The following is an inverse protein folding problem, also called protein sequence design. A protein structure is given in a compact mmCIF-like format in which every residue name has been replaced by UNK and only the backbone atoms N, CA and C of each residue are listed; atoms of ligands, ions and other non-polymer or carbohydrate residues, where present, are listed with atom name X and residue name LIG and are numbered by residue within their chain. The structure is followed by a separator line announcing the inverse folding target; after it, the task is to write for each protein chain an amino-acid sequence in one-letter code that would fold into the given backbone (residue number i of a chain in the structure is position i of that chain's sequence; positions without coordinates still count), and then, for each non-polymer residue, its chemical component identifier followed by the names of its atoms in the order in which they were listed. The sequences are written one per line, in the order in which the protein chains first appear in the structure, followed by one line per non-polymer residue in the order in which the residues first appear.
data_IF_615476168856
#
_entry.id   IF_615476168856
#
_cell.length_a   1.000
_cell.length_b   1.000
_cell.length_c   1.000
_cell.angle_alpha   90.00
_cell.angle_beta   90.00
_cell.angle_gamma   90.00
#
_symmetry.space_group_name_H-M   'P 1'
#
loop_
_entity.id
_entity.type
_entity.pdbx_description
1 polymer ?
#
# COMPACT_ATOMS: atom_id res chain seq x y z
N UNK A 1 26.47 4.85 -7.96
CA UNK A 1 26.54 3.68 -6.88
C UNK A 1 25.51 2.66 -6.79
N UNK A 2 26.32 1.35 -6.16
CA UNK A 2 25.72 0.32 -6.56
C UNK A 2 24.77 -0.19 -4.93
N UNK A 3 23.80 -0.20 -5.95
CA UNK A 3 22.67 -1.10 -4.72
C UNK A 3 22.33 -1.87 -4.71
N UNK A 4 22.28 -2.84 -3.74
CA UNK A 4 20.80 -4.15 -3.26
C UNK A 4 19.88 -3.33 -2.80
N UNK A 5 18.91 -3.80 -3.68
CA UNK A 5 17.01 -3.23 -3.07
C UNK A 5 16.45 -5.09 -2.73
N UNK A 6 16.35 -5.04 -1.85
CA UNK A 6 15.74 -6.28 -1.14
C UNK A 6 14.16 -5.82 -0.70
N UNK A 7 13.08 -7.18 -1.29
CA UNK A 7 11.95 -6.86 -1.09
C UNK A 7 11.08 -8.57 -0.98
N UNK A 8 9.90 -8.36 -0.59
CA UNK A 8 9.80 -10.26 0.25
C UNK A 8 8.52 -10.41 -0.56
N UNK A 9 8.36 -9.13 -1.73
CA UNK A 9 7.09 -9.52 -2.80
C UNK A 9 7.62 -9.30 -4.10
N UNK A 10 6.84 -9.51 -4.96
CA UNK A 10 6.66 -9.45 -6.48
C UNK A 10 6.41 -8.26 -7.01
N UNK A 11 7.53 -7.67 -7.71
CA UNK A 11 7.37 -6.33 -7.82
C UNK A 11 6.17 -6.12 -8.86
N UNK A 12 6.18 -7.10 -9.81
CA UNK A 12 5.00 -7.30 -11.02
C UNK A 12 3.74 -7.95 -10.43
N UNK A 13 3.42 -7.91 -9.28
CA UNK A 13 2.21 -8.27 -8.66
C UNK A 13 1.59 -6.62 -8.66
N UNK A 14 0.14 -6.54 -8.65
CA UNK A 14 -0.48 -4.82 -8.68
C UNK A 14 -1.28 -5.07 -7.47
N UNK A 15 -0.28 -4.39 -6.07
CA UNK A 15 -0.69 -4.19 -4.96
C UNK A 15 -0.13 -2.78 -4.82
N UNK A 16 -0.97 -2.20 -3.75
CA UNK A 16 -0.44 -0.88 -2.69
C UNK A 16 1.26 -0.76 -1.97
N UNK A 17 1.46 -1.74 -1.86
CA UNK A 17 3.09 -1.73 -1.47
C UNK A 17 3.93 -2.10 -2.74
N UNK A 18 3.95 -2.84 -3.80
CA UNK A 18 4.22 -2.92 -4.64
C UNK A 18 4.62 -1.77 -5.83
N UNK A 19 3.70 -0.63 -6.14
CA UNK A 19 3.74 0.36 -6.49
C UNK A 19 4.38 1.01 -5.92
N UNK A 20 4.74 1.93 -4.47
CA UNK A 20 5.67 1.92 -3.59
C UNK A 20 6.88 1.52 -3.66
N UNK A 21 7.06 0.34 -3.99
CA UNK A 21 7.95 -0.36 -4.02
C UNK A 21 9.08 -0.29 -5.57
N UNK A 22 8.06 0.03 -6.71
CA UNK A 22 8.56 -0.18 -7.81
C UNK A 22 8.92 1.40 -7.96
N UNK A 23 8.44 2.71 -7.17
CA UNK A 23 8.53 3.76 -7.51
C UNK A 23 10.21 4.13 -6.94
N UNK A 24 10.64 3.30 -5.44
CA UNK A 24 11.73 3.49 -5.19
C UNK A 24 12.50 2.72 -6.21
N UNK A 25 12.47 1.58 -6.39
CA UNK A 25 13.53 1.02 -7.71
C UNK A 25 13.43 2.09 -8.93
N UNK A 26 12.28 2.70 -9.26
CA UNK A 26 12.33 4.15 -10.56
C UNK A 26 13.51 5.47 -9.91
N UNK A 27 13.00 5.81 -8.79
CA UNK A 27 14.09 6.47 -8.04
C UNK A 27 15.34 6.51 -8.35
N UNK A 28 16.21 5.18 -7.88
CA UNK A 28 17.18 5.30 -8.15
C UNK A 28 17.80 4.84 -9.26
N UNK A 29 17.44 4.28 -10.27
CA UNK A 29 17.43 4.42 -11.52
C UNK A 29 17.62 5.50 -12.07
N UNK A 30 16.39 6.47 -11.69
CA UNK A 30 16.47 8.22 -12.12
C UNK A 30 17.54 8.91 -11.55
N UNK A 31 18.13 8.79 -10.55
CA UNK A 31 19.51 8.82 -9.62
C UNK A 31 20.84 8.15 -10.35
N UNK A 32 21.22 7.50 -11.39
CA UNK A 32 21.73 7.18 -11.39
C UNK A 32 22.83 5.72 -10.76
N UNK A 33 21.61 5.38 -10.06
CA UNK A 33 21.99 3.67 -9.43
C UNK A 33 22.27 2.32 -10.35
N UNK A 34 23.10 2.24 -10.11
CA UNK A 34 22.91 0.53 -10.73
C UNK A 34 22.40 -0.49 -9.75
N UNK A 35 21.55 -0.83 -9.82
CA UNK A 35 20.80 -1.86 -8.82
C UNK A 35 20.43 -2.95 -9.19
N UNK A 36 20.58 -4.02 -8.37
CA UNK A 36 20.35 -4.98 -8.34
C UNK A 36 19.34 -5.65 -7.12
N UNK A 37 18.37 -6.33 -8.02
CA UNK A 37 16.67 -6.53 -6.98
C UNK A 37 16.70 -7.78 -6.37
N UNK A 38 16.25 -8.14 -5.21
CA UNK A 38 16.48 -9.63 -4.50
C UNK A 38 14.81 -9.31 -3.90
N UNK A 39 13.89 -10.39 -4.94
CA UNK A 39 12.35 -10.07 -4.39
C UNK A 39 12.26 -11.66 -4.74
N UNK A 40 11.12 -11.57 -4.09
CA UNK A 40 10.19 -12.92 -3.94
C UNK A 40 9.75 -13.36 -5.58
N UNK A 41 9.61 -14.46 -5.91
CA UNK A 41 8.94 -14.70 -7.04
C UNK A 41 7.48 -15.14 -6.89
N UNK A 42 6.73 -14.68 -7.77
CA UNK A 42 4.95 -14.38 -7.89
C UNK A 42 4.47 -15.46 -7.38
N UNK A 43 4.02 -15.85 -5.96
CA UNK A 43 3.25 -17.08 -5.64
C UNK A 43 1.79 -16.91 -5.85
N UNK A 44 1.10 -15.91 -5.76
CA UNK A 44 -0.72 -15.62 -4.95
C UNK A 44 -1.14 -15.17 -6.77
N UNK A 45 -1.61 -15.12 -7.55
CA UNK A 45 -2.44 -14.79 -8.53
C UNK A 45 -1.28 -14.26 -9.72
N UNK A 46 -1.85 -13.38 -10.63
CA UNK A 46 -1.59 -12.94 -11.74
C UNK A 46 -0.79 -12.11 -11.74
N UNK A 47 0.53 -11.95 -12.62
CA UNK A 47 1.52 -11.02 -12.58
C UNK A 47 0.72 -9.68 -13.41
N UNK A 48 0.62 -8.66 -12.97
CA UNK A 48 0.19 -7.51 -13.81
C UNK A 48 0.94 -7.32 -14.98
N UNK A 49 0.74 -7.10 -16.62
CA UNK A 49 1.19 -7.30 -17.42
C UNK A 49 1.29 -5.58 -17.50
N UNK A 50 1.10 -4.62 -16.93
CA UNK A 50 0.62 -3.17 -17.31
C UNK A 50 1.90 -2.77 -16.15
N UNK A 51 2.68 -3.64 -15.65
CA UNK A 51 3.52 -2.93 -14.28
C UNK A 51 5.16 -3.12 -14.91
N UNK A 52 5.81 -2.42 -14.54
CA UNK A 52 6.96 -2.39 -15.49
C UNK A 52 8.15 -3.22 -15.29
N UNK A 53 8.44 -3.89 -15.76
CA UNK A 53 9.78 -4.59 -15.76
C UNK A 53 11.48 -3.44 -15.82
N UNK A 54 11.87 -3.07 -14.94
CA UNK A 54 12.56 -1.77 -14.95
C UNK A 54 13.83 -2.12 -15.76
N UNK A 55 14.13 -1.49 -17.10
CA UNK A 55 15.23 -1.91 -18.16
C UNK A 55 16.48 -1.21 -16.99
N UNK A 56 17.24 -1.29 -16.76
CA UNK A 56 18.57 -1.54 -16.18
C UNK A 56 18.44 -1.64 -14.59
N UNK A 57 18.29 -2.34 -14.40
CA UNK A 57 18.26 -3.11 -12.78
C UNK A 57 18.22 -4.71 -13.44
N UNK A 58 19.10 -5.37 -12.46
CA UNK A 58 19.30 -6.89 -12.42
C UNK A 58 18.34 -7.32 -11.61
N UNK A 59 17.62 -8.42 -11.90
CA UNK A 59 16.62 -9.11 -10.80
C UNK A 59 17.30 -10.47 -10.79
N UNK A 60 17.01 -10.53 -8.90
CA UNK A 60 17.17 -11.82 -8.65
C UNK A 60 15.76 -12.57 -7.71
N UNK A 61 15.31 -13.70 -8.39
CA UNK A 61 14.20 -14.17 -8.38
C UNK A 61 14.18 -15.31 -7.34
N UNK A 62 13.32 -15.42 -6.59
CA UNK A 62 13.72 -16.75 -5.48
C UNK A 62 12.43 -17.36 -4.97
N UNK A 63 12.04 -18.41 -5.32
CA UNK A 63 10.62 -18.98 -5.22
C UNK A 63 10.24 -19.00 -3.19
N UNK A 64 8.97 -18.75 -3.52
CA UNK A 64 8.23 -18.20 -2.40
C UNK A 64 7.09 -19.40 -2.04
N UNK A 65 7.08 -20.49 -2.92
CA UNK A 65 6.45 -21.48 -2.52
C UNK A 65 7.00 -22.72 -2.34
N UNK A 66 6.72 -23.37 -1.03
CA UNK A 66 7.11 -24.72 -0.79
C UNK A 66 5.83 -26.14 -1.52
N UNK A 67 5.94 -27.05 -0.76
CA UNK A 67 5.13 -28.03 -1.27
C UNK A 67 3.90 -28.20 -0.43
N UNK A 68 4.04 -27.56 0.35
CA UNK A 68 2.96 -27.05 1.44
C UNK A 68 1.91 -26.21 0.77
N UNK A 69 2.55 -24.89 0.61
CA UNK A 69 1.85 -23.83 -0.04
C UNK A 69 1.69 -24.36 -1.36
N UNK A 70 2.08 -25.08 -1.97
CA UNK A 70 1.39 -25.87 -3.59
C UNK A 70 0.47 -26.54 -3.15
N UNK A 71 -0.26 -27.74 -1.86
CA UNK A 71 -0.91 -28.10 -1.93
C UNK A 71 -1.96 -27.64 -1.22
N UNK A 72 -1.65 -26.73 -0.87
CA UNK A 72 -2.74 -25.29 -0.04
C UNK A 72 -3.28 -24.91 -1.07
N UNK A 73 -2.68 -24.20 -2.29
CA UNK A 73 -3.01 -23.54 -3.00
C UNK A 73 -4.07 -24.36 -4.37
N UNK A 74 -4.10 -25.66 -4.57
CA UNK A 74 -4.83 -27.08 -4.89
C UNK A 74 -6.16 -27.40 -4.21
N UNK A 75 -6.19 -26.60 -2.78
CA UNK A 75 -7.21 -26.94 -1.57
C UNK A 75 -7.95 -25.64 -1.89
N UNK A 76 -7.69 -24.58 -2.28
CA UNK A 76 -8.10 -23.05 -1.85
C UNK A 76 -8.96 -22.55 -3.50
N UNK A 77 -8.30 -23.14 -4.55
CA UNK A 77 -8.46 -22.85 -6.10
C UNK A 77 -9.43 -23.85 -6.40
N UNK A 78 -10.10 -24.71 -5.97
CA UNK A 78 -10.77 -25.49 -5.86
C UNK A 78 -12.04 -25.14 -5.63
N UNK A 79 -12.22 -23.94 -5.27
CA UNK A 79 -13.69 -23.17 -4.84
C UNK A 79 -13.90 -22.12 -5.29
N UNK A 80 -12.68 -20.92 -5.77
CA UNK A 80 -12.71 -19.77 -6.94
C UNK A 80 -12.48 -20.21 -8.27
N UNK A 81 -13.25 -20.25 -9.30
CA UNK A 81 -13.08 -20.45 -10.68
C UNK A 81 -13.49 -18.81 -10.57
N UNK A 82 -12.20 -18.19 -10.93
CA UNK A 82 -12.13 -16.83 -11.67
C UNK A 82 -13.20 -17.02 -13.00
N UNK A 83 -14.27 -16.51 -13.31
CA UNK A 83 -14.96 -16.32 -14.35
C UNK A 83 -14.16 -15.46 -15.30
N UNK A 84 -13.35 -15.04 -15.80
CA UNK A 84 -12.81 -14.22 -16.90
C UNK A 84 -14.11 -13.96 -17.84
N UNK A 85 -14.66 -12.40 -17.52
CA UNK A 85 -15.83 -11.83 -17.93
C UNK A 85 -15.16 -11.33 -19.37
N UNK A 86 -14.97 -12.03 -20.57
CA UNK A 86 -14.71 -11.16 -21.78
C UNK A 86 -16.09 -11.25 -22.05
N UNK A 87 -16.81 -10.06 -22.53
CA UNK A 87 -17.35 -9.69 -23.66
C UNK A 87 -19.12 -9.09 -23.22
N UNK A 88 -19.45 -7.83 -23.70
CA UNK A 88 -20.60 -7.13 -23.52
C UNK A 88 -21.94 -7.56 -24.29
N UNK A 89 -22.70 -7.54 -23.51
CA UNK A 89 -24.12 -8.15 -23.76
C UNK A 89 -24.64 -9.37 -23.13
N UNK A 90 -24.92 -9.41 -21.18
CA UNK A 90 -26.18 -10.52 -21.01
C UNK A 90 -26.31 -9.75 -19.61
N UNK A 91 -28.28 -9.86 -19.75
CA UNK A 91 -28.96 -9.60 -18.77
C UNK A 91 -28.23 -11.12 -17.73
N UNK A 92 -28.07 -10.75 -16.54
CA UNK A 92 -27.52 -11.78 -15.55
C UNK A 92 -29.25 -12.17 -14.92
N UNK A 93 -29.54 -13.38 -15.21
CA UNK A 93 -30.92 -14.05 -14.06
C UNK A 93 -29.32 -15.05 -13.44
N UNK A 94 -29.15 -15.02 -12.27
CA UNK A 94 -28.88 -15.18 -10.45
C UNK A 94 -29.53 -16.12 -10.35
N UNK A 95 -28.86 -17.83 -11.13
CA UNK A 95 -29.52 -19.09 -10.66
C UNK A 95 -28.43 -19.91 -10.00
N UNK A 96 -28.39 -19.54 -8.39
CA UNK A 96 -27.77 -20.13 -7.97
C UNK A 96 -27.90 -21.70 -7.75
N UNK A 97 -27.11 -22.34 -9.15
CA UNK A 97 -27.08 -23.91 -8.33
C UNK A 97 -26.21 -24.35 -7.01
N UNK A 98 -26.19 -24.39 -5.62
CA UNK A 98 -25.60 -24.75 -4.54
C UNK A 98 -25.51 -26.20 -4.76
N UNK A 99 -24.76 -26.99 -5.44
CA UNK A 99 -24.69 -28.30 -5.94
C UNK A 99 -24.17 -28.72 -3.87
N UNK A 100 -25.11 -29.54 -3.53
CA UNK A 100 -24.85 -30.26 -2.27
C UNK A 100 -23.58 -30.87 -1.82
N UNK A 101 -22.64 -30.95 -2.26
CA UNK A 101 -21.37 -31.87 -1.55
C UNK A 101 -21.60 -32.29 -0.27
N UNK A 102 -21.61 -33.13 -0.71
CA UNK A 102 -21.53 -34.46 0.75
C UNK A 102 -21.09 -33.75 1.79
N UNK A 103 -22.23 -33.59 3.05
CA UNK A 103 -21.14 -33.34 4.28
C UNK A 103 -19.74 -34.21 4.98
N UNK A 104 -19.83 -35.46 4.06
CA UNK A 104 -18.62 -36.18 4.59
C UNK A 104 -17.31 -36.02 3.86
N UNK A 105 -17.35 -35.06 2.77
CA UNK A 105 -16.40 -34.94 1.98
C UNK A 105 -15.65 -33.78 2.63
N UNK A 106 -16.79 -32.82 2.68
CA UNK A 106 -16.52 -31.42 3.58
C UNK A 106 -15.51 -31.82 4.60
N UNK A 107 -16.07 -32.92 5.99
CA UNK A 107 -15.49 -33.17 7.05
C UNK A 107 -14.04 -33.63 6.80
N UNK A 108 -14.27 -34.93 5.98
CA UNK A 108 -12.85 -35.20 5.41
C UNK A 108 -11.64 -34.33 5.12
N UNK A 109 -12.09 -33.42 4.50
CA UNK A 109 -10.91 -32.01 4.19
C UNK A 109 -10.87 -30.88 5.29
N UNK A 110 -12.14 -30.90 6.35
CA UNK A 110 -11.14 -30.22 6.91
C UNK A 110 -10.46 -30.88 8.29
N UNK A 111 -10.43 -32.58 8.41
CA UNK A 111 -9.40 -33.46 9.07
C UNK A 111 -8.41 -33.89 8.42
N UNK A 112 -8.30 -33.48 7.34
CA UNK A 112 -6.80 -33.88 6.52
C UNK A 112 -6.17 -32.61 6.21
N UNK A 113 -6.88 -31.05 6.29
CA UNK A 113 -6.42 -29.73 6.82
C UNK A 113 -5.97 -29.59 8.24
N UNK A 114 -6.53 -30.04 9.14
CA UNK A 114 -6.09 -30.40 10.54
C UNK A 114 -4.67 -30.72 10.93
N UNK A 115 -4.46 -32.04 9.70
CA UNK A 115 -3.45 -32.96 10.25
C UNK A 115 -2.11 -32.55 9.62
N UNK A 116 -2.52 -31.85 8.50
CA UNK A 116 -1.62 -30.94 7.60
C UNK A 116 -1.06 -30.09 8.16
N UNK A 117 -1.88 -29.70 8.73
CA UNK A 117 -0.94 -28.18 9.90
C UNK A 117 -0.27 -28.34 11.17
N UNK A 118 -0.87 -29.66 11.63
CA UNK A 118 0.11 -30.49 12.75
C UNK A 118 1.31 -30.90 12.21
N UNK A 119 1.37 -31.74 10.93
CA UNK A 119 2.70 -31.95 10.54
C UNK A 119 3.56 -31.20 10.00
N UNK A 120 3.15 -29.68 9.53
CA UNK A 120 4.06 -28.57 8.85
C UNK A 120 3.20 -27.46 9.44
N UNK A 121 3.67 -27.21 10.76
CA UNK A 121 3.76 -26.05 11.79
C UNK A 121 4.20 -24.73 10.53
N UNK A 122 3.43 -23.70 10.82
CA UNK A 122 4.00 -22.52 9.96
C UNK A 122 4.65 -21.95 11.16
N UNK A 123 5.45 -21.08 10.55
CA UNK A 123 6.53 -20.24 11.05
C UNK A 123 6.22 -19.07 11.73
N UNK A 124 5.89 -18.98 13.06
CA UNK A 124 5.26 -17.86 14.26
C UNK A 124 5.39 -16.63 13.58
N UNK A 125 6.61 -16.37 12.82
CA UNK A 125 6.90 -14.87 12.89
C UNK A 125 6.93 -14.72 11.26
N UNK A 126 6.81 -15.21 10.37
CA UNK A 126 6.90 -15.40 8.98
C UNK A 126 6.48 -16.45 8.35
N UNK A 127 4.94 -16.29 8.99
CA UNK A 127 4.65 -18.02 8.14
C UNK A 127 3.85 -17.71 6.29
N UNK A 128 4.34 -16.88 5.84
CA UNK A 128 4.24 -16.29 4.65
C UNK A 128 5.36 -16.13 3.24
N UNK A 129 6.63 -16.00 4.28
CA UNK A 129 7.68 -15.75 3.82
C UNK A 129 9.13 -16.91 4.02
N UNK A 130 8.55 -17.78 5.04
CA UNK A 130 9.33 -18.51 5.63
C UNK A 130 9.96 -19.48 4.02
N UNK A 131 9.30 -19.83 2.91
CA UNK A 131 10.01 -20.22 2.57
C UNK A 131 11.00 -19.30 1.55
N UNK A 132 10.75 -18.26 1.19
CA UNK A 132 11.30 -17.22 0.45
C UNK A 132 12.50 -16.95 1.13
N UNK A 133 12.45 -16.70 2.48
CA UNK A 133 13.82 -16.81 3.23
C UNK A 133 14.42 -18.00 3.29
N UNK A 134 13.96 -19.01 2.98
CA UNK A 134 15.18 -20.01 3.04
C UNK A 134 15.64 -20.33 1.90
N UNK A 135 15.01 -19.93 0.82
CA UNK A 135 15.59 -19.96 -1.03
C UNK A 135 16.57 -18.91 -0.81
N UNK A 136 16.42 -17.81 -0.30
CA UNK A 136 17.05 -16.20 -1.19
C UNK A 136 17.96 -15.85 0.12
N UNK A 137 18.39 -16.74 0.91
CA UNK A 137 19.37 -16.54 1.82
C UNK A 137 20.70 -17.07 0.98
N UNK A 138 20.16 -18.09 0.09
CA UNK A 138 21.34 -18.95 -1.13
C UNK A 138 22.03 -17.80 -1.90
N UNK A 139 21.46 -16.30 -2.09
CA UNK A 139 22.53 -15.44 -2.91
C UNK A 139 23.49 -14.89 -2.68
N UNK A 140 24.18 -14.60 -3.15
CA UNK A 140 26.03 -14.31 -3.13
C UNK A 140 25.94 -13.33 -3.90
N UNK A 141 25.98 -11.65 -3.24
CA UNK A 141 26.60 -10.53 -4.08
C UNK A 141 27.56 -10.52 -4.79
N UNK A 142 27.68 -10.49 -6.00
CA UNK A 142 29.02 -10.23 -6.58
C UNK A 142 30.06 -9.43 -6.72
N UNK A 143 29.68 -8.25 -6.17
CA UNK A 143 29.88 -7.39 -5.64
C UNK A 143 30.17 -6.23 -4.73
N UNK A 144 30.85 -5.21 -3.98
CA UNK A 144 30.44 -4.75 -3.23
C UNK A 144 28.82 -3.52 -2.98
N UNK A 145 28.43 -3.41 -2.63
CA UNK A 145 27.36 -2.57 -2.42
C UNK A 145 27.37 -1.63 -1.66
N UNK A 146 27.55 -0.13 -2.36
CA UNK A 146 27.49 1.09 -1.22
C UNK A 146 26.14 1.56 -0.31
N UNK A 147 25.28 0.83 -1.15
CA UNK A 147 23.82 0.81 -0.01
C UNK A 147 23.15 -0.32 -0.50
N UNK A 148 22.61 -0.98 0.81
CA UNK A 148 21.14 -1.55 0.96
C UNK A 148 20.09 -1.27 1.21
N UNK A 149 18.95 -1.43 0.64
CA UNK A 149 18.07 -1.05 1.00
C UNK A 149 16.85 -2.07 1.13
N UNK A 150 16.82 -2.65 2.47
CA UNK A 150 15.36 -3.58 2.16
C UNK A 150 14.13 -2.43 3.02
N UNK A 151 13.06 -3.10 2.38
CA UNK A 151 11.55 -2.68 2.31
C UNK A 151 10.74 -3.73 3.09
N UNK A 152 10.17 -3.07 3.53
CA UNK A 152 8.88 -3.79 4.01
C UNK A 152 7.51 -3.23 3.22
N UNK A 153 6.41 -3.67 3.25
CA UNK A 153 6.04 -5.25 3.60
C UNK A 153 6.01 -6.22 2.75
N UNK A 154 6.86 -7.34 3.52
CA UNK A 154 6.82 -8.11 4.78
C UNK A 154 8.28 -7.59 5.18
N UNK A 155 7.93 -7.89 6.57
CA UNK A 155 9.37 -7.29 7.52
C UNK A 155 10.47 -8.54 7.00
N UNK A 156 9.83 -9.97 6.56
CA UNK A 156 11.01 -10.81 6.28
C UNK A 156 12.06 -10.21 5.44
N UNK A 157 11.82 -9.08 4.46
CA UNK A 157 12.77 -8.16 3.51
C UNK A 157 13.88 -7.70 4.79
N UNK A 158 13.72 -7.17 6.09
CA UNK A 158 14.99 -6.77 6.34
C UNK A 158 15.86 -8.51 7.51
N UNK A 159 14.79 -9.14 7.67
CA UNK A 159 15.77 -10.21 8.48
C UNK A 159 16.30 -11.20 6.95
N UNK A 160 16.14 -10.92 5.78
CA UNK A 160 16.76 -11.70 5.03
C UNK A 160 18.57 -10.88 5.09
N UNK A 161 18.07 -9.32 4.94
CA UNK A 161 19.31 -8.85 4.53
C UNK A 161 20.38 -9.18 6.02
N UNK A 162 19.58 -9.67 6.92
CA UNK A 162 20.85 -9.80 8.45
C UNK A 162 21.04 -10.84 7.91
N UNK A 163 20.41 -12.03 7.68
CA UNK A 163 21.20 -13.09 7.39
C UNK A 163 22.14 -13.50 6.36
N UNK A 164 21.91 -12.83 5.19
CA UNK A 164 23.26 -12.00 4.06
C UNK A 164 24.13 -11.97 4.94
N UNK A 165 24.24 -11.28 5.24
CA UNK A 165 25.05 -10.27 6.68
C UNK A 165 25.76 -11.48 7.29
N UNK A 166 25.24 -12.16 8.07
CA UNK A 166 25.93 -13.04 8.93
C UNK A 166 26.67 -13.90 8.32
N UNK A 167 26.09 -14.69 7.41
CA UNK A 167 26.84 -15.64 6.33
C UNK A 167 27.39 -15.24 5.63
N UNK A 168 28.00 -13.71 5.49
CA UNK A 168 29.01 -13.06 4.80
C UNK A 168 28.59 -12.97 2.93
N UNK A 169 27.83 -13.47 2.96
CA UNK A 169 27.08 -13.68 1.43
C UNK A 169 26.81 -12.34 0.89
N UNK A 170 27.14 -11.36 1.56
CA UNK A 170 26.73 -9.80 0.54
C UNK A 170 28.17 -8.59 1.28
N UNK A 171 28.53 -7.97 0.92
CA UNK A 171 29.46 -6.81 0.79
C UNK A 171 28.65 -5.36 0.57
N UNK A 172 28.75 -5.00 1.78
CA UNK A 172 28.68 -3.24 1.98
C UNK A 172 28.83 -2.50 2.72
N UNK A 173 28.51 -1.19 2.24
CA UNK A 173 28.55 -0.08 3.15
C UNK A 173 27.84 0.53 4.15
N UNK A 174 26.52 0.64 3.96
CA UNK A 174 25.68 0.99 4.35
C UNK A 174 24.00 0.13 3.92
N UNK A 175 23.69 -0.27 5.47
CA UNK A 175 22.36 -0.60 5.53
C UNK A 175 20.84 -0.08 5.80
N UNK A 176 20.22 0.35 5.15
CA UNK A 176 18.86 1.22 5.31
C UNK A 176 17.91 0.21 5.34
N UNK A 177 16.96 0.47 6.50
CA UNK A 177 15.18 -0.18 6.27
C UNK A 177 14.33 1.09 6.15
N UNK A 178 13.48 0.56 5.38
CA UNK A 178 11.82 1.19 4.87
C UNK A 178 11.29 0.30 5.38
N UNK A 179 10.22 1.15 6.32
CA UNK A 179 8.94 0.60 6.84
C UNK A 179 7.61 1.20 6.17
N UNK A 180 7.23 0.14 5.32
CA UNK A 180 5.78 1.49 4.97
C UNK A 180 4.79 1.26 6.02
N UNK A 181 4.64 0.28 6.55
CA UNK A 181 3.94 0.15 8.19
C UNK A 181 4.93 -0.45 9.28
N UNK A 182 4.07 0.13 10.68
CA UNK A 182 4.69 -0.52 11.84
C UNK A 182 4.55 -2.05 11.65
N UNK A 183 5.10 -3.43 12.39
CA UNK A 183 5.12 -4.37 12.50
C UNK A 183 4.07 -4.70 13.30
N UNK A 184 4.56 -4.47 14.66
CA UNK A 184 3.75 -4.54 15.86
C UNK A 184 2.85 -3.87 16.33
N UNK A 185 2.30 -2.41 15.88
CA UNK A 185 1.38 -1.88 15.72
C UNK A 185 0.80 -1.22 14.27
N UNK A 186 0.99 -2.23 13.64
CA UNK A 186 0.00 -2.98 12.02
C UNK A 186 -1.03 -2.78 12.45
N UNK A 187 -1.57 -1.74 11.51
CA UNK A 187 -3.56 -1.34 12.51
C UNK A 187 -4.28 -2.77 12.12
N UNK A 188 -3.77 -3.41 10.91
CA UNK A 188 -4.85 -4.97 10.58
C UNK A 188 -3.50 -6.41 10.70
N UNK A 189 -2.39 -6.49 11.77
CA UNK A 189 -1.66 -7.13 12.12
C UNK A 189 -1.60 -7.40 13.23
N UNK A 190 -0.90 -8.65 13.58
CA UNK A 190 -1.01 -9.44 14.89
C UNK A 190 -0.02 -8.51 15.89
N UNK A 191 -0.45 -8.72 17.10
CA UNK A 191 0.54 -7.39 18.11
C UNK A 191 0.47 -8.56 19.26
N UNK A 192 1.40 -9.50 19.57
CA UNK A 192 2.60 -10.21 20.00
C UNK A 192 3.97 -10.03 20.31
N UNK A 193 4.27 -9.71 22.07
CA UNK A 193 5.37 -10.06 22.14
C UNK A 193 6.66 -10.34 21.54
N UNK A 194 6.21 -11.48 20.66
CA UNK A 194 7.13 -12.06 20.04
C UNK A 194 7.55 -11.18 18.63
N UNK A 195 6.47 -10.39 18.28
CA UNK A 195 6.64 -9.73 17.18
C UNK A 195 7.04 -8.10 17.69
N UNK A 196 6.78 -7.79 18.59
CA UNK A 196 8.01 -6.60 19.00
C UNK A 196 8.92 -6.55 19.64
N UNK A 197 9.63 -7.51 19.78
CA UNK A 197 10.74 -8.13 20.29
C UNK A 197 11.74 -8.32 18.72
N UNK A 198 11.00 -9.13 17.65
CA UNK A 198 11.43 -9.14 16.63
C UNK A 198 11.99 -7.75 15.98
N UNK A 199 10.62 -7.24 15.64
CA UNK A 199 10.57 -5.70 15.44
C UNK A 199 11.44 -4.77 15.60
N UNK A 200 11.93 -4.90 17.19
CA UNK A 200 13.14 -4.31 17.61
C UNK A 200 14.29 -4.77 17.57
N UNK A 201 14.80 -5.52 17.73
CA UNK A 201 15.72 -6.75 17.24
C UNK A 201 16.67 -6.30 15.90
N UNK A 202 15.37 -6.15 14.85
CA UNK A 202 15.91 -5.69 13.01
C UNK A 202 16.04 -4.32 13.05
N UNK A 203 15.21 -3.59 14.07
CA UNK A 203 15.60 -1.64 14.10
C UNK A 203 16.86 -1.80 14.58
N UNK A 204 17.85 -2.55 15.51
CA UNK A 204 19.07 -2.24 16.31
C UNK A 204 20.27 -2.72 15.25
N UNK A 205 19.95 -3.49 14.33
CA UNK A 205 21.02 -3.91 13.17
C UNK A 205 21.34 -3.29 11.85
N UNK A 206 20.09 -2.31 11.46
CA UNK A 206 20.44 -1.27 10.45
C UNK A 206 21.27 -0.12 10.89
N UNK A 207 22.06 0.43 9.60
CA UNK A 207 22.38 1.96 9.52
C UNK A 207 21.19 3.20 10.44
N UNK A 208 20.31 2.92 9.55
CA UNK A 208 19.18 3.98 9.65
C UNK A 208 17.72 3.24 9.19
N UNK A 209 16.59 3.60 9.66
CA UNK A 209 15.42 3.33 9.71
C UNK A 209 14.54 4.61 9.10
N UNK A 210 13.85 4.07 8.21
CA UNK A 210 12.78 5.37 7.70
C UNK A 210 11.25 4.57 7.26
N UNK A 211 10.43 5.58 7.96
CA UNK A 211 9.33 5.41 7.99
C UNK A 211 8.42 6.78 7.04
N UNK A 212 7.92 5.57 6.58
CA UNK A 212 6.74 6.25 5.51
C UNK A 212 5.59 7.45 5.91
N UNK A 213 5.56 7.29 7.10
CA UNK A 213 4.10 7.82 8.10
C UNK A 213 5.02 8.94 8.98
N UNK A 214 4.85 10.45 8.83
CA UNK A 214 5.04 11.34 10.23
C UNK A 214 4.46 10.43 11.65
N UNK A 215 3.15 9.88 11.69
CA UNK A 215 2.53 9.30 12.93
C UNK A 215 3.16 8.50 12.86
N UNK A 216 3.72 7.07 11.67
CA UNK A 216 4.58 6.05 12.21
C UNK A 216 5.80 6.67 12.90
N UNK A 217 6.47 7.41 12.35
CA UNK A 217 8.05 7.77 12.74
C UNK A 217 7.43 8.33 14.16
N UNK A 218 6.56 8.96 14.78
CA UNK A 218 6.40 9.65 16.35
C UNK A 218 6.12 8.73 16.87
N UNK A 219 5.29 7.24 17.01
CA UNK A 219 5.21 6.21 17.57
C UNK A 219 5.91 5.64 17.53
N UNK A 220 6.83 5.35 16.58
CA UNK A 220 7.79 4.17 16.72
C UNK A 220 9.15 4.51 17.90
N UNK A 221 9.49 6.10 17.50
CA UNK A 221 10.01 6.87 18.71
C UNK A 221 9.76 6.75 19.85
N UNK A 222 8.72 6.69 20.40
CA UNK A 222 7.85 6.53 21.87
C UNK A 222 7.95 5.14 22.04
N UNK A 223 7.99 4.02 21.41
CA UNK A 223 7.98 2.35 21.24
C UNK A 223 9.26 2.28 21.16
N UNK A 224 10.40 2.62 20.35
CA UNK A 224 11.95 2.19 20.55
C UNK A 224 12.79 3.12 21.05
N UNK A 225 12.98 3.38 22.21
CA UNK A 225 13.40 4.92 22.25
C UNK A 225 14.95 4.75 22.13
N UNK A 226 15.24 3.24 22.35
CA UNK A 226 16.69 3.10 22.48
C UNK A 226 17.39 3.52 20.64
N UNK A 227 16.62 3.15 20.00
CA UNK A 227 16.44 3.40 18.38
C UNK A 227 16.33 4.62 17.44
N UNK A 228 15.63 5.20 18.15
CA UNK A 228 15.37 6.76 18.09
C UNK A 228 15.91 7.35 17.30
N UNK A 229 17.26 7.55 17.65
CA UNK A 229 18.00 8.55 17.05
C UNK A 229 18.39 7.84 15.51
N UNK A 230 18.28 6.82 15.06
CA UNK A 230 18.18 6.05 13.81
C UNK A 230 17.13 6.36 13.22
N UNK A 231 15.56 6.89 13.45
CA UNK A 231 14.64 6.99 13.20
C UNK A 231 14.18 8.23 11.95
N UNK A 232 13.93 7.86 11.02
CA UNK A 232 13.98 9.29 10.15
C UNK A 232 12.76 8.95 9.21
N UNK A 233 12.17 10.34 8.19
CA UNK A 233 10.85 10.07 7.45
C UNK A 233 11.29 10.10 6.45
N UNK A 234 10.90 9.42 5.20
CA UNK A 234 10.66 9.27 3.78
C UNK A 234 9.46 9.55 3.35
N UNK A 235 8.92 10.22 2.53
CA UNK A 235 7.46 9.73 1.82
C UNK A 235 7.45 8.75 1.00
N UNK A 236 6.27 7.99 0.83
CA UNK A 236 6.16 7.20 -0.33
C UNK A 236 6.20 7.63 -1.70
N UNK A 237 7.37 7.07 -2.52
CA UNK A 237 7.28 7.40 -3.92
C UNK A 237 6.02 7.24 -4.93
N UNK A 238 5.46 8.23 -5.37
CA UNK A 238 4.35 8.32 -6.14
C UNK A 238 4.68 8.21 -7.59
N UNK A 239 4.46 6.60 -8.09
CA UNK A 239 4.21 7.00 -9.69
C UNK A 239 3.66 8.17 -10.45
N UNK A 240 3.88 8.27 -11.03
CA UNK A 240 3.79 9.61 -12.01
C UNK A 240 2.61 9.19 -13.09
N UNK A 241 1.61 8.97 -13.14
CA UNK A 241 0.90 8.70 -14.55
C UNK A 241 0.72 9.99 -15.52
N UNK A 242 0.77 9.93 -16.58
CA UNK A 242 0.42 11.33 -17.41
C UNK A 242 -0.73 11.44 -16.99
N UNK A 243 -1.57 12.23 -16.91
CA UNK A 243 -3.04 12.65 -16.58
C UNK A 243 -3.34 13.78 -17.80
N UNK A 244 -4.16 13.92 -18.22
CA UNK A 244 -4.76 14.68 -19.52
C UNK A 244 -5.78 15.25 -18.68
N UNK A 245 -5.50 16.79 -18.59
CA UNK A 245 -6.17 17.54 -17.89
C UNK A 245 -7.33 18.19 -18.30
N UNK A 246 -8.91 17.42 -17.73
CA UNK A 246 -9.99 17.88 -18.75
C UNK A 246 -10.58 19.35 -18.29
N UNK A 247 -10.78 20.00 -18.95
CA UNK A 247 -11.69 21.48 -18.37
C UNK A 247 -12.46 20.71 -16.92
N UNK A 248 -12.62 21.79 -16.33
CA UNK A 248 -13.41 21.64 -15.28
C UNK A 248 -14.56 22.20 -14.99
N UNK A 249 -16.14 21.89 -14.77
CA UNK A 249 -17.08 22.50 -15.08
C UNK A 249 -17.28 23.01 -13.46
N UNK A 250 -17.34 24.26 -13.42
CA UNK A 250 -17.47 24.83 -12.03
C UNK A 250 -18.60 24.50 -11.64
N UNK A 251 -19.87 24.55 -12.36
CA UNK A 251 -21.18 24.30 -11.86
C UNK A 251 -21.27 22.14 -11.73
N UNK A 252 -20.77 21.83 -12.13
CA UNK A 252 -20.60 20.43 -11.96
C UNK A 252 -19.63 19.96 -11.54
N UNK A 253 -19.12 19.96 -9.57
CA UNK A 253 -17.72 19.44 -9.39
C UNK A 253 -17.91 18.03 -8.89
N UNK A 254 -17.11 16.86 -9.51
CA UNK A 254 -17.41 15.58 -9.28
C UNK A 254 -15.59 15.53 -8.07
N UNK A 255 -16.06 15.23 -7.16
CA UNK A 255 -15.54 14.32 -6.18
C UNK A 255 -15.10 12.82 -5.96
N UNK A 256 -14.01 12.25 -5.92
CA UNK A 256 -13.77 11.19 -5.88
C UNK A 256 -13.09 10.58 -5.20
N UNK A 257 -13.56 9.47 -4.12
CA UNK A 257 -12.79 8.44 -3.42
C UNK A 257 -12.66 7.68 -4.12
N UNK A 258 -11.27 6.85 -3.67
CA UNK A 258 -10.97 5.72 -4.34
C UNK A 258 -9.78 4.79 -3.36
N UNK A 259 -10.02 4.17 -2.51
CA UNK A 259 -9.53 2.86 -1.55
C UNK A 259 -10.30 2.39 -1.23
N UNK A 260 -10.59 1.38 0.03
CA UNK A 260 -11.03 0.68 0.88
C UNK A 260 -11.44 1.70 2.12
N UNK A 261 -12.72 1.28 2.39
CA UNK A 261 -13.26 2.08 3.56
C UNK A 261 -14.41 0.87 4.80
N UNK A 262 -13.68 1.28 5.74
CA UNK A 262 -14.77 0.77 6.68
C UNK A 262 -15.32 1.29 8.30
N UNK A 263 -15.83 0.97 8.64
CA UNK A 263 -16.57 2.21 9.53
C UNK A 263 -15.51 1.63 11.12
N UNK A 264 -14.74 0.78 11.28
CA UNK A 264 -13.68 0.96 12.49
C UNK A 264 -12.24 1.41 11.95
N UNK A 265 -12.18 1.59 10.95
CA UNK A 265 -10.91 1.59 10.53
C UNK A 265 -10.48 3.24 9.41
N UNK A 266 -11.45 3.63 9.00
CA UNK A 266 -11.51 4.66 7.81
C UNK A 266 -13.18 5.02 7.44
N UNK A 267 -13.96 5.63 8.22
CA UNK A 267 -15.54 5.78 8.32
C UNK A 267 -15.95 7.06 7.65
N UNK A 268 -16.47 6.41 5.81
CA UNK A 268 -16.59 7.65 4.66
C UNK A 268 -18.22 7.84 5.36
N UNK A 269 -18.57 7.32 5.40
CA UNK A 269 -20.07 8.19 6.29
C UNK A 269 -20.82 9.45 6.25
N UNK A 270 -19.86 10.53 6.90
CA UNK A 270 -19.41 11.53 7.13
C UNK A 270 -19.70 12.80 5.66
N UNK A 271 -18.45 11.84 4.82
CA UNK A 271 -18.45 12.17 3.54
C UNK A 271 -19.52 11.79 2.24
N UNK A 272 -20.21 10.79 2.43
CA UNK A 272 -21.34 10.30 1.88
C UNK A 272 -22.37 11.59 2.17
N UNK A 273 -22.59 11.50 3.07
CA UNK A 273 -23.42 12.23 3.75
C UNK A 273 -23.95 14.08 3.51
N UNK A 274 -22.12 14.64 3.62
CA UNK A 274 -21.93 15.89 2.78
C UNK A 274 -22.43 16.00 1.48
N UNK A 275 -22.37 14.88 0.34
CA UNK A 275 -22.68 15.05 -0.71
C UNK A 275 -23.95 14.61 -1.16
N UNK A 276 -24.71 14.01 -0.64
CA UNK A 276 -26.01 14.41 -0.17
C UNK A 276 -26.81 15.42 -0.41
N UNK A 277 -26.40 15.77 1.28
CA UNK A 277 -26.62 17.16 1.67
C UNK A 277 -26.25 18.20 0.91
N UNK A 278 -25.23 18.57 -0.04
CA UNK A 278 -25.36 19.69 -0.93
C UNK A 278 -25.38 19.17 -2.23
N UNK A 279 -25.72 17.83 -2.54
CA UNK A 279 -25.86 17.58 -4.14
C UNK A 279 -24.92 17.39 -4.75
N UNK A 280 -23.90 17.23 -4.71
CA UNK A 280 -23.01 17.05 -4.84
C UNK A 280 -22.64 16.25 -5.87
N UNK A 281 -21.75 15.90 -7.06
CA UNK A 281 -21.62 14.61 -7.79
C UNK A 281 -20.58 13.99 -7.13
N UNK A 282 -20.42 12.48 -7.08
CA UNK A 282 -19.46 11.73 -6.45
C UNK A 282 -19.31 10.80 -6.99
N UNK A 283 -18.14 9.56 -7.05
CA UNK A 283 -17.25 8.50 -7.10
C UNK A 283 -16.88 8.18 -6.00
N UNK A 284 -17.17 7.01 -5.91
CA UNK A 284 -16.86 6.25 -4.15
C UNK A 284 -16.77 4.84 -4.68
N UNK A 285 -15.01 4.75 -4.83
CA UNK A 285 -14.82 3.06 -5.36
C UNK A 285 -13.30 2.79 -4.29
N UNK A 286 -14.05 1.30 -3.82
CA UNK A 286 -13.57 0.52 -2.98
C UNK A 286 -14.20 -0.40 -2.13
N UNK A 287 -13.67 -1.29 -1.36
CA UNK A 287 -14.57 -2.63 -0.39
C UNK A 287 -14.59 -2.12 0.44
N UNK A 288 -16.21 -2.43 1.36
CA UNK A 288 -16.61 -1.80 2.42
C UNK A 288 -17.46 -2.50 3.01
N UNK A 289 -17.76 -2.08 4.38
CA UNK A 289 -18.50 -3.13 5.50
C UNK A 289 -19.66 -1.63 5.22
N UNK A 290 -19.48 -0.51 4.78
CA UNK A 290 -20.82 0.66 5.31
C UNK A 290 -21.69 -0.11 3.76
N UNK A 291 -23.39 0.58 4.40
CA UNK A 291 -24.16 0.28 3.32
C UNK A 291 -24.47 1.98 2.53
N UNK A 292 -23.72 2.15 1.81
CA UNK A 292 -23.80 3.13 0.72
C UNK A 292 -24.38 2.95 -0.04
N UNK A 293 -25.53 3.59 -0.78
CA UNK A 293 -26.44 3.44 -2.14
C UNK A 293 -25.77 4.66 -3.01
N UNK A 294 -25.59 3.88 -4.30
CA UNK A 294 -25.53 5.23 -5.50
C UNK A 294 -26.80 5.56 -5.26
N UNK A 295 -26.75 6.36 -5.89
CA UNK A 295 -27.98 7.99 -6.00
C UNK A 295 -27.94 8.06 -7.39
N UNK A 296 -28.76 9.46 -8.46
CA UNK A 296 -28.22 9.60 -9.69
C UNK A 296 -27.55 10.78 -9.77
N UNK A 297 -26.58 11.11 -8.79
CA UNK A 297 -25.54 11.71 -8.52
C UNK A 297 -24.44 11.30 -7.48
N UNK A 298 -24.26 10.17 -7.16
CA UNK A 298 -23.29 9.55 -6.27
C UNK A 298 -23.09 8.19 -6.86
N UNK A 299 -22.19 7.82 -7.41
CA UNK A 299 -21.67 6.11 -7.90
C UNK A 299 -21.05 5.69 -7.30
N UNK A 300 -21.56 4.83 -5.92
CA UNK A 300 -20.69 3.87 -5.37
C UNK A 300 -20.90 2.17 -5.76
N UNK A 301 -19.04 2.28 -6.08
CA UNK A 301 -18.82 0.93 -6.61
C UNK A 301 -17.68 -0.08 -5.39
N UNK A 302 -17.88 -1.42 -5.24
CA UNK A 302 -16.39 -2.05 -5.01
C UNK A 302 -15.31 -1.88 -6.03
N UNK A 303 -14.39 -2.59 -5.60
CA UNK A 303 -12.78 -2.76 -6.24
C UNK A 303 -13.08 -2.63 -7.78
N UNK A 304 -12.42 -2.08 -8.64
CA UNK A 304 -12.52 -2.51 -10.13
C UNK A 304 -11.23 -2.04 -10.88
N UNK A 305 -10.96 -2.79 -11.36
CA UNK A 305 -9.58 -2.54 -12.76
C UNK A 305 -8.74 -2.07 -12.52
N UNK A 306 -7.34 -1.31 -12.72
CA UNK A 306 -6.87 -0.57 -12.94
C UNK A 306 -7.19 0.61 -13.76
N UNK A 307 -7.26 -0.20 -15.26
CA UNK A 307 -7.84 0.65 -16.21
C UNK A 307 -9.43 1.52 -16.13
N UNK A 308 -9.98 0.86 -15.55
CA UNK A 308 -11.51 1.57 -15.10
C UNK A 308 -11.28 2.64 -14.29
N UNK A 309 -10.40 2.40 -13.16
CA UNK A 309 -9.79 3.46 -11.99
C UNK A 309 -9.49 4.15 -12.30
N UNK A 310 -8.64 4.04 -13.61
CA UNK A 310 -7.71 5.77 -14.20
C UNK A 310 -8.82 6.57 -14.87
N UNK A 311 -9.76 5.69 -16.07
CA UNK A 311 -10.67 6.12 -16.20
C UNK A 311 -11.72 7.20 -15.28
N UNK A 312 -12.03 6.63 -14.30
CA UNK A 312 -12.85 6.87 -13.56
C UNK A 312 -11.69 8.75 -12.27
N UNK A 313 -10.90 8.41 -12.11
CA UNK A 313 -9.52 9.39 -12.09
C UNK A 313 -9.59 10.43 -12.71
N UNK A 314 -9.60 10.05 -14.27
CA UNK A 314 -9.15 11.25 -15.14
C UNK A 314 -11.02 12.11 -15.15
N UNK A 315 -11.73 11.65 -14.71
CA UNK A 315 -13.21 11.88 -14.98
C UNK A 315 -13.87 12.61 -14.10
N UNK A 316 -13.20 12.80 -12.75
CA UNK A 316 -12.92 13.34 -11.79
C UNK A 316 -12.26 14.65 -10.88
N UNK A 317 -12.66 15.92 -10.39
CA UNK A 317 -12.31 17.12 -10.54
C UNK A 317 -11.51 17.21 -9.49
N UNK A 318 -12.09 16.52 -8.01
CA UNK A 318 -11.13 16.65 -7.13
C UNK A 318 -11.28 15.47 -6.34
N UNK A 319 -9.99 15.20 -5.94
CA UNK A 319 -9.45 13.80 -4.90
C UNK A 319 -9.98 14.11 -3.76
N UNK A 320 -10.53 13.11 -3.41
CA UNK A 320 -10.78 13.09 -1.89
C UNK A 320 -9.79 11.58 -1.05
N UNK A 321 -8.94 12.42 -0.28
CA UNK A 321 -8.36 11.77 0.89
C UNK A 321 -8.84 11.64 2.60
N UNK A 322 -9.06 10.44 2.96
CA UNK A 322 -9.78 10.34 4.00
C UNK A 322 -8.36 9.45 5.18
N UNK A 323 -8.13 10.36 6.10
CA UNK A 323 -7.17 9.67 6.72
C UNK A 323 -7.53 8.38 7.38
N UNK A 324 -6.73 7.53 8.27
CA UNK A 324 -7.36 6.30 9.04
C UNK A 324 -7.75 7.00 10.48
N UNK A 325 -8.75 6.53 11.07
CA UNK A 325 -9.80 6.58 12.51
C UNK A 325 -8.57 5.87 13.70
N UNK A 326 -7.96 5.61 13.38
CA UNK A 326 -6.22 5.48 14.53
C UNK A 326 -5.41 4.76 13.59
N UNK A 327 -3.81 4.64 14.35
CA UNK A 327 -3.25 3.35 14.19
C UNK A 327 -1.76 4.19 13.55
N UNK A 328 -1.50 5.25 13.39
CA UNK A 328 -0.75 5.94 13.11
C UNK A 328 -0.32 5.69 11.72
N UNK A 329 -0.94 5.01 10.59
CA UNK A 329 -0.31 4.67 9.43
C UNK A 329 -1.70 5.95 8.58
N UNK A 330 -1.04 6.43 7.65
CA UNK A 330 -1.42 7.22 6.66
C UNK A 330 -1.76 6.09 5.46
N UNK A 331 -3.03 6.58 4.59
CA UNK A 331 -3.43 5.53 3.47
C UNK A 331 -2.21 6.53 2.32
N UNK A 332 -1.77 5.56 1.46
CA UNK A 332 -0.33 5.81 0.76
C UNK A 332 -0.89 6.23 -0.47
N UNK A 333 -2.36 6.37 -0.51
CA UNK A 333 -2.75 7.51 -1.99
C UNK A 333 -2.24 9.18 -2.31
N UNK A 334 -2.66 9.66 -0.66
CA UNK A 334 -2.17 11.45 -0.66
C UNK A 334 -0.42 11.02 -1.67
N UNK A 335 0.05 10.43 -1.46
CA UNK A 335 1.48 10.68 -1.98
C UNK A 335 1.05 10.97 -3.67
N UNK A 336 0.14 9.87 -4.33
CA UNK A 336 0.39 9.73 -5.19
C UNK A 336 -1.08 10.95 -6.04
N UNK A 337 -2.16 11.40 -4.93
CA UNK A 337 -2.54 12.31 -5.16
C UNK A 337 -2.07 13.97 -5.55
N UNK A 338 -0.95 13.57 -4.77
CA UNK A 338 -0.11 15.25 -4.41
C UNK A 338 0.94 15.28 -5.71
N UNK A 339 0.98 14.38 -6.65
CA UNK A 339 1.50 14.80 -8.07
C UNK A 339 0.94 14.90 -8.92
N UNK A 340 -0.48 14.91 -9.07
CA UNK A 340 -1.38 15.14 -9.82
C UNK A 340 -1.82 16.86 -9.70
N UNK A 341 -2.63 17.12 -10.83
CA UNK A 341 -2.98 18.70 -11.15
C UNK A 341 -4.09 18.91 -10.14
N UNK A 342 -5.16 17.84 -10.04
CA UNK A 342 -6.42 18.19 -9.08
C UNK A 342 -6.36 18.73 -7.86
N UNK A 343 -7.51 19.46 -7.62
CA UNK A 343 -7.63 19.83 -5.97
C UNK A 343 -7.80 18.50 -5.47
N UNK A 344 -7.18 18.80 -3.96
CA UNK A 344 -7.40 17.48 -3.01
C UNK A 344 -8.52 18.09 -1.30
N UNK A 345 -9.38 16.92 -1.31
CA UNK A 345 -10.07 16.97 -0.33
C UNK A 345 -9.11 16.37 0.96
N UNK A 346 -8.79 16.80 1.94
CA UNK A 346 -7.43 16.38 2.68
C UNK A 346 -8.69 15.58 3.92
N UNK A 347 -9.43 15.18 4.34
CA UNK A 347 -10.17 14.50 4.76
C UNK A 347 -9.65 13.93 6.72
N UNK A 348 -9.33 14.69 7.64
CA UNK A 348 -8.40 14.31 8.67
C UNK A 348 -9.34 13.76 9.68
N UNK A 349 -8.69 12.76 9.98
CA UNK A 349 -9.35 11.66 11.66
C UNK A 349 -8.32 11.33 12.18
N UNK A 350 -8.97 10.62 13.46
CA UNK A 350 -8.02 9.91 14.33
C UNK A 350 -8.02 11.04 16.02
N UNK A 351 -7.05 10.89 16.76
CA UNK A 351 -6.88 11.72 17.77
C UNK A 351 -6.55 13.11 17.38
N UNK A 352 -6.74 14.06 18.02
CA UNK A 352 -6.10 15.17 18.43
C UNK A 352 -5.00 15.78 18.15
N UNK A 353 -4.05 14.89 18.82
CA UNK A 353 -2.67 14.63 18.29
C UNK A 353 -2.62 14.36 16.68
N UNK A 354 -3.26 13.48 16.26
CA UNK A 354 -2.37 12.75 15.25
C UNK A 354 -3.15 13.56 13.87
N UNK A 355 -4.59 14.53 14.42
CA UNK A 355 -4.65 15.09 13.24
C UNK A 355 -4.11 16.91 13.39
N UNK A 356 -3.20 17.11 14.58
CA UNK A 356 -2.72 18.28 14.40
C UNK A 356 -0.88 18.14 13.56
N UNK A 357 -0.23 16.73 13.68
CA UNK A 357 0.46 16.60 13.56
C UNK A 357 0.18 16.01 11.86
N UNK A 358 -0.71 15.35 11.56
CA UNK A 358 -0.60 15.20 9.97
C UNK A 358 -1.24 17.02 9.57
N UNK A 359 -1.83 17.71 9.81
CA UNK A 359 -2.17 18.89 9.31
C UNK A 359 -0.69 20.00 9.34
N UNK A 360 0.16 19.55 10.67
CA UNK A 360 1.05 20.52 10.33
C UNK A 360 2.02 19.23 9.39
N UNK A 361 2.48 18.41 9.51
CA UNK A 361 3.37 17.90 8.03
C UNK A 361 2.76 18.27 6.57
N UNK A 362 1.46 18.33 6.40
CA UNK A 362 1.27 18.67 4.83
C UNK A 362 1.06 20.14 4.63
N UNK A 363 0.65 20.72 5.84
CA UNK A 363 0.16 21.81 5.37
C UNK A 363 1.17 22.92 4.66
N UNK A 364 2.94 22.58 5.18
CA UNK A 364 3.80 23.21 4.19
C UNK A 364 3.59 23.19 2.90
N UNK A 365 2.80 22.23 1.95
CA UNK A 365 3.10 22.25 0.54
C UNK A 365 2.00 22.79 0.23
N UNK A 366 0.98 23.72 1.29
CA UNK A 366 0.01 24.81 0.29
C UNK A 366 -1.09 24.17 -0.52
N UNK A 367 -1.07 22.58 -0.57
CA UNK A 367 -1.66 21.91 -1.49
C UNK A 367 -3.05 21.25 -1.21
N UNK A 368 -3.44 21.22 -0.09
CA UNK A 368 -4.60 20.56 0.45
C UNK A 368 -5.52 21.25 0.79
N UNK A 369 -6.82 21.29 1.30
CA UNK A 369 -7.65 21.63 1.65
C UNK A 369 -8.45 20.88 2.19
N UNK A 370 -8.20 21.02 3.87
CA UNK A 370 -8.23 20.32 5.00
C UNK A 370 -9.39 20.70 5.89
N UNK A 371 -10.44 19.53 6.27
CA UNK A 371 -11.14 19.29 6.71
C UNK A 371 -11.39 18.13 7.64
N UNK A 372 -12.14 18.12 9.09
CA UNK A 372 -12.17 16.65 10.16
C UNK A 372 -13.10 16.03 9.33
N UNK A 373 -13.43 14.36 9.57
CA UNK A 373 -14.30 13.51 9.30
C UNK A 373 -15.31 13.75 9.89
N UNK A 374 -16.66 14.88 9.93
CA UNK A 374 -17.49 15.48 9.90
C UNK A 374 -18.26 15.58 8.97
N UNK A 375 -19.94 15.82 8.93
CA UNK A 375 -20.41 16.22 8.15
C UNK A 375 -20.22 17.67 7.59
N UNK A 376 -20.43 18.20 8.75
CA UNK A 376 -20.28 19.96 8.58
C UNK A 376 -19.13 21.05 7.81
N UNK A 377 -17.91 20.06 8.82
CA UNK A 377 -16.74 20.57 7.91
C UNK A 377 -16.26 20.32 6.77
N UNK A 378 -17.13 18.50 6.51
CA UNK A 378 -16.70 18.54 4.93
C UNK A 378 -17.42 19.26 3.93
N UNK A 379 -18.80 19.70 4.38
CA UNK A 379 -19.73 20.62 3.60
C UNK A 379 -19.15 22.15 3.42
N UNK A 380 -18.43 22.25 4.30
CA UNK A 380 -17.91 23.84 4.38
C UNK A 380 -16.35 24.14 3.56
N UNK A 381 -15.75 22.71 3.60
CA UNK A 381 -14.35 22.57 2.69
C UNK A 381 -14.57 22.09 0.94
N UNK A 382 -16.02 21.36 1.22
CA UNK A 382 -16.64 21.72 -0.66
C UNK A 382 -16.90 22.92 -0.83
N UNK A 383 -17.27 23.64 -0.24
CA UNK A 383 -17.68 24.99 -0.34
C UNK A 383 -16.68 25.82 -0.93
N UNK A 384 -15.45 26.29 -0.13
CA UNK A 384 -14.03 26.37 -0.36
C UNK A 384 -13.36 26.21 -1.55
N UNK A 385 -13.80 24.86 -2.00
CA UNK A 385 -12.82 24.25 -3.31
C UNK A 385 -13.67 24.90 -4.21
N UNK A 386 -15.21 25.16 -4.04
CA UNK A 386 -16.41 25.62 -5.39
C UNK A 386 -15.64 27.05 -5.28
N UNK A 387 -15.60 27.84 -4.60
CA UNK A 387 -15.60 29.35 -4.72
C UNK A 387 -13.96 29.62 -5.29
N UNK A 388 -12.99 28.77 -4.75
CA UNK A 388 -12.14 29.25 -5.34
C UNK A 388 -11.13 28.43 -6.05
N UNK A 389 -11.91 27.75 -6.57
CA UNK A 389 -11.66 26.05 -8.00
C UNK A 389 -10.06 27.35 -8.79
N UNK A 390 -10.26 28.38 -9.07
CA UNK A 390 -9.46 28.99 -10.13
C UNK A 390 -8.50 29.58 -9.03
N UNK A 391 -8.33 29.64 -7.75
CA UNK A 391 -7.24 30.30 -6.45
C UNK A 391 -6.54 29.16 -6.85
N UNK A 392 -6.79 28.02 -6.07
CA UNK A 392 -5.98 26.85 -5.51
C UNK A 392 -4.89 26.82 -6.58
N UNK A 393 -4.03 26.37 -5.72
CA UNK A 393 -2.57 26.48 -6.42
C UNK A 393 -2.04 24.98 -6.69
N UNK A 394 -2.50 24.45 -7.77
CA UNK A 394 -2.29 22.42 -8.26
C UNK A 394 -1.03 22.01 -8.49
N UNK A 395 0.18 23.38 -7.62
CA UNK A 395 1.43 22.75 -7.71
C UNK A 395 1.71 20.87 -7.65
N UNK A 396 2.78 20.36 -8.22
CA UNK A 396 3.01 18.99 -7.79
C UNK A 396 3.44 19.53 -6.24
N UNK A 397 3.55 18.41 -5.70
CA UNK A 397 4.44 18.18 -4.56
C UNK A 397 5.62 17.20 -4.94
N UNK A 398 6.81 17.83 -5.48
CA UNK A 398 7.84 17.27 -6.16
C UNK A 398 8.52 16.35 -5.11
N UNK A 399 8.81 16.76 -3.91
CA UNK A 399 8.65 15.74 -2.80
C UNK A 399 9.09 14.37 -2.68
N UNK A 400 7.60 13.93 -3.60
CA UNK A 400 6.64 12.59 -3.67
C UNK A 400 7.12 11.78 -4.77
N UNK A 401 7.95 12.92 -6.09
CA UNK A 401 8.22 12.01 -7.21
C UNK A 401 9.14 10.81 -6.52
N UNK A 402 9.27 10.29 -7.51
CA UNK A 402 10.29 9.22 -7.02
C UNK A 402 11.92 9.44 -6.96
N UNK A 403 12.41 10.02 -8.22
CA UNK A 403 13.79 10.56 -8.38
C UNK A 403 14.10 11.60 -6.61
N UNK A 404 13.17 12.17 -6.13
CA UNK A 404 13.34 13.21 -5.38
C UNK A 404 13.43 12.28 -4.03
N UNK A 405 12.46 11.61 -3.47
CA UNK A 405 12.05 10.44 -2.56
C UNK A 405 13.68 9.92 -2.43
N UNK A 406 13.73 9.31 -3.54
CA UNK A 406 15.25 8.37 -3.34
C UNK A 406 16.50 9.65 -2.82
N UNK A 407 16.42 10.63 -3.29
CA UNK A 407 17.90 11.39 -2.66
C UNK A 407 17.90 11.45 -1.92
N UNK A 408 16.93 11.25 -0.65
CA UNK A 408 16.89 11.32 0.76
C UNK A 408 17.26 10.79 1.51
N UNK A 409 17.31 9.19 1.11
CA UNK A 409 18.31 8.17 1.40
C UNK A 409 19.30 7.90 0.72
N UNK A 410 19.97 8.34 -0.11
CA UNK A 410 21.12 8.24 -0.74
C UNK A 410 22.22 9.48 -0.06
#
# INVERSE_FOLDING_TARGET
MKVLYVVGTCLTRNTSANMSHNGYVQGLLENGCDVDILMAKSSWGAEDRGLHVWKGASYYVYDSLNFKSKIQRRFTHAGRIQKTITSPNLTIEATTHIEARSSLKLSLRKIAKKIFYIIFPDDPLYPLEKVWLQNAVTFKGKKHYDLIVSNSSPAASHRLVEELIKRKHISYTRWIQIWEDPWFFDLYGEHGNNIKNEEHRLLQVASEVYYVSPLTLHYQKQLFPDCACKFKYVPLPALRFEEELKETNPNSIIFGYFGDYYQVTRNLQPFYDALVARGEKGYIYGDTDLNLRSTEKIIVKGRVTLDVLADVQANTDVLVHLCNLKGGQIPGKIYHYSVTKKPILFILDGTEEEIRLLKEHFAKYNRYVFCENNRQSIMDAMGIIKTDLASIHYNLVEDFIPKQVVKKIL
#
